data_IF_908364085232
#
_entry.id   IF_908364085232
#
_cell.length_a   1.000
_cell.length_b   1.000
_cell.length_c   1.000
_cell.angle_alpha   90.00
_cell.angle_beta   90.00
_cell.angle_gamma   90.00
#
_symmetry.space_group_name_H-M   'P 1'
#
loop_
_entity.id
_entity.type
_entity.pdbx_description
1 polymer ?
#
# COMPACT_ATOMS: atom_id res chain seq x y z
N UNK A 1 42.30 25.15 -18.90
CA UNK A 1 42.65 23.43 -19.02
C UNK A 1 43.18 23.26 -17.18
N UNK A 2 42.57 22.47 -16.72
CA UNK A 2 41.52 22.00 -16.73
C UNK A 2 40.63 22.30 -15.54
N UNK A 3 39.16 22.38 -15.41
CA UNK A 3 38.21 22.38 -14.43
C UNK A 3 37.70 20.76 -14.73
N UNK A 4 37.56 20.09 -13.65
CA UNK A 4 36.61 19.24 -12.87
C UNK A 4 36.90 19.01 -11.78
N UNK A 5 35.86 19.55 -10.74
CA UNK A 5 35.70 19.42 -9.13
C UNK A 5 34.37 17.91 -9.57
N UNK A 6 35.00 17.00 -8.96
CA UNK A 6 34.24 16.19 -8.32
C UNK A 6 33.13 16.40 -7.13
N UNK A 7 31.41 16.86 -7.84
CA UNK A 7 30.88 17.31 -6.71
C UNK A 7 29.78 15.86 -6.12
N UNK A 8 30.35 15.60 -5.09
CA UNK A 8 29.25 14.24 -4.16
C UNK A 8 28.19 15.11 -4.15
N UNK A 9 27.18 14.66 -4.36
CA UNK A 9 25.60 14.59 -3.87
C UNK A 9 25.36 14.34 -2.83
N UNK A 10 24.98 15.13 -1.76
CA UNK A 10 24.79 14.35 -0.68
C UNK A 10 23.66 13.65 -0.13
N UNK A 11 23.50 12.52 0.23
CA UNK A 11 22.66 11.65 0.92
C UNK A 11 22.00 12.55 2.02
N UNK A 12 20.87 13.10 1.96
CA UNK A 12 20.06 13.74 3.04
C UNK A 12 19.37 12.67 3.01
N UNK A 13 18.81 11.48 4.64
CA UNK A 13 18.23 10.61 4.68
C UNK A 13 17.90 11.80 5.78
N UNK A 14 16.27 12.05 5.91
CA UNK A 14 15.63 13.02 6.69
C UNK A 14 14.14 11.70 7.38
N UNK A 15 14.84 11.02 8.40
CA UNK A 15 14.57 10.04 9.12
C UNK A 15 13.57 11.10 9.53
N UNK A 16 12.35 10.55 9.63
CA UNK A 16 10.59 11.18 10.15
C UNK A 16 10.22 9.78 11.30
N UNK A 17 11.22 9.16 11.84
CA UNK A 17 10.11 8.34 13.11
C UNK A 17 9.71 9.52 14.35
N UNK A 18 8.32 9.55 14.20
CA UNK A 18 7.39 9.75 15.28
C UNK A 18 7.60 8.61 15.96
N UNK A 19 8.15 8.46 16.92
CA UNK A 19 7.40 7.64 17.87
C UNK A 19 6.51 8.02 18.91
N UNK A 20 5.04 7.25 18.95
CA UNK A 20 4.25 7.67 19.50
C UNK A 20 4.29 6.10 20.15
N UNK A 21 4.65 5.91 21.49
CA UNK A 21 4.77 5.08 22.41
C UNK A 21 3.54 4.75 22.75
N UNK A 22 2.57 4.68 23.04
CA UNK A 22 1.22 3.64 23.92
C UNK A 22 1.41 2.53 24.66
N UNK A 23 1.84 2.68 25.91
CA UNK A 23 2.24 1.88 26.81
C UNK A 23 0.73 1.30 27.00
N UNK A 24 0.99 -0.77 26.66
CA UNK A 24 -0.01 -1.32 27.81
C UNK A 24 1.00 -2.66 27.66
N UNK A 25 1.73 -2.78 28.44
CA UNK A 25 1.67 -2.96 30.26
C UNK A 25 1.90 -4.64 29.85
N UNK A 26 2.82 -5.13 30.56
CA UNK A 26 3.40 -6.47 30.63
C UNK A 26 2.87 -6.91 32.25
N UNK A 27 1.84 -7.77 32.22
CA UNK A 27 2.16 -8.74 33.61
C UNK A 27 2.43 -9.82 33.12
N UNK A 28 3.14 -10.46 34.08
CA UNK A 28 3.65 -12.12 33.87
C UNK A 28 3.36 -12.19 35.46
N UNK A 29 2.49 -13.44 36.06
CA UNK A 29 2.93 -14.82 35.97
C UNK A 29 1.23 -15.43 36.14
N UNK A 30 0.82 -16.54 35.90
CA UNK A 30 1.54 -17.91 36.22
C UNK A 30 0.62 -19.02 35.29
N UNK A 31 1.98 -19.75 34.82
CA UNK A 31 1.15 -21.09 34.95
C UNK A 31 -0.08 -22.03 35.69
N UNK A 32 -0.51 -22.38 35.03
CA UNK A 32 -1.30 -23.79 35.32
C UNK A 32 -2.10 -24.49 34.08
N UNK A 33 -2.39 -25.99 33.43
CA UNK A 33 -1.98 -26.67 32.81
C UNK A 33 -3.99 -26.71 32.39
N UNK A 34 -4.32 -25.91 31.41
CA UNK A 34 -5.58 -27.01 30.82
C UNK A 34 -5.82 -26.52 29.43
N UNK A 35 -5.92 -28.09 29.00
CA UNK A 35 -6.12 -28.08 27.18
C UNK A 35 -7.36 -27.36 26.61
N UNK A 36 -7.28 -26.23 26.42
CA UNK A 36 -8.27 -25.95 25.60
C UNK A 36 -8.02 -25.46 24.22
N UNK A 37 -8.43 -25.79 23.24
CA UNK A 37 -8.62 -26.19 21.50
C UNK A 37 -9.37 -24.62 21.68
N UNK A 38 -8.47 -24.12 21.03
CA UNK A 38 -8.65 -22.30 20.24
C UNK A 38 -10.13 -22.61 19.07
N UNK A 39 -10.81 -22.69 19.60
CA UNK A 39 -12.32 -22.59 19.00
C UNK A 39 -13.52 -22.34 19.94
N UNK A 40 -14.04 -21.17 19.83
CA UNK A 40 -15.76 -21.13 20.50
C UNK A 40 -15.90 -19.91 20.96
N UNK A 41 -15.97 -19.06 20.56
CA UNK A 41 -16.53 -17.80 21.13
C UNK A 41 -17.93 -17.47 20.40
N UNK A 42 -19.19 -18.26 20.68
CA UNK A 42 -20.21 -18.69 20.87
C UNK A 42 -20.99 -16.84 20.87
N UNK A 43 -20.68 -16.56 19.67
CA UNK A 43 -21.72 -15.05 19.55
C UNK A 43 -22.84 -15.02 19.56
N UNK A 44 -23.93 -15.12 20.56
CA UNK A 44 -25.40 -15.53 20.95
C UNK A 44 -25.05 -13.62 20.49
N UNK A 45 -25.48 -13.12 19.16
CA UNK A 45 -26.22 -12.24 18.99
C UNK A 45 -26.21 -11.72 17.44
N UNK A 46 -27.40 -11.92 16.64
CA UNK A 46 -27.72 -11.52 15.26
C UNK A 46 -26.76 -10.22 14.88
N UNK A 47 -25.85 -9.92 14.92
CA UNK A 47 -24.77 -9.18 14.50
C UNK A 47 -25.39 -8.40 13.20
N UNK A 48 -25.44 -7.35 12.74
CA UNK A 48 -26.33 -7.03 11.17
C UNK A 48 -24.85 -7.07 10.44
N UNK A 49 -24.49 -6.79 9.13
CA UNK A 49 -23.22 -7.21 8.40
C UNK A 49 -22.92 -5.60 8.57
N UNK A 50 -23.29 -4.25 8.97
CA UNK A 50 -23.13 -3.15 9.36
C UNK A 50 -22.60 -2.78 10.48
N UNK A 51 -22.71 -3.61 11.49
CA UNK A 51 -21.98 -3.54 12.40
C UNK A 51 -20.85 -4.15 12.89
N UNK A 52 -20.15 -5.19 11.81
CA UNK A 52 -19.27 -5.28 11.34
C UNK A 52 -17.58 -4.98 10.77
N UNK A 53 -16.82 -4.73 11.28
CA UNK A 53 -15.56 -3.71 11.18
C UNK A 53 -15.11 -4.40 9.41
N UNK A 54 -14.14 -3.62 8.93
CA UNK A 54 -13.46 -4.08 7.90
C UNK A 54 -13.07 -5.19 8.10
N UNK A 55 -13.01 -6.50 6.96
CA UNK A 55 -12.44 -7.40 7.32
C UNK A 55 -12.69 -8.57 7.43
N UNK A 56 -14.42 -8.39 8.08
CA UNK A 56 -15.00 -9.67 8.54
C UNK A 56 -15.54 -10.49 7.11
N UNK A 57 -15.68 -9.59 5.86
CA UNK A 57 -16.10 -10.63 4.76
C UNK A 57 -14.87 -10.04 4.06
N UNK A 58 -13.89 -11.06 3.63
CA UNK A 58 -12.66 -10.88 2.90
C UNK A 58 -13.35 -11.38 1.58
N UNK A 59 -12.51 -11.09 0.31
CA UNK A 59 -12.55 -11.65 -0.96
C UNK A 59 -11.08 -11.82 -1.56
N UNK A 60 -11.28 -13.26 -1.91
CA UNK A 60 -10.06 -13.37 -2.49
C UNK A 60 -9.55 -13.39 -4.20
N UNK A 61 -9.02 -12.62 -4.58
CA UNK A 61 -8.89 -12.45 -6.52
C UNK A 61 -7.09 -13.28 -6.48
N UNK A 62 -6.96 -14.37 -7.08
CA UNK A 62 -5.71 -14.72 -7.51
C UNK A 62 -5.56 -15.01 -9.37
N UNK A 63 -4.20 -15.03 -9.93
CA UNK A 63 -4.00 -14.88 -11.07
C UNK A 63 -4.92 -16.25 -12.04
N UNK A 64 -5.67 -17.10 -11.26
CA UNK A 64 -6.05 -18.52 -11.48
C UNK A 64 -7.92 -17.73 -11.62
N UNK A 65 -8.35 -17.35 -10.77
CA UNK A 65 -9.35 -16.95 -10.45
C UNK A 65 -10.35 -15.70 -11.12
N UNK A 66 -9.01 -14.60 -11.43
CA UNK A 66 -9.59 -13.09 -12.00
C UNK A 66 -8.11 -12.66 -12.64
N UNK A 67 -9.13 -11.46 -13.67
CA UNK A 67 -7.42 -11.37 -14.15
C UNK A 67 -6.09 -10.16 -13.51
N UNK A 68 -6.03 -10.34 -12.10
CA UNK A 68 -5.33 -9.97 -11.36
C UNK A 68 -3.94 -10.20 -11.74
N UNK A 69 -2.32 -9.77 -11.85
CA UNK A 69 -1.62 -10.28 -12.17
C UNK A 69 -0.64 -11.44 -11.14
N UNK A 70 -1.24 -10.95 -9.63
CA UNK A 70 -0.85 -11.01 -8.67
C UNK A 70 -1.89 -11.09 -7.34
N UNK A 71 -2.14 -11.80 -6.17
CA UNK A 71 -2.98 -12.14 -5.68
C UNK A 71 -3.66 -11.09 -4.67
N UNK A 72 -4.90 -11.03 -4.43
CA UNK A 72 -5.21 -9.79 -3.62
C UNK A 72 -6.47 -10.16 -2.48
N UNK A 73 -6.16 -9.78 -1.61
CA UNK A 73 -7.52 -9.91 -0.29
C UNK A 73 -7.86 -8.61 0.01
N UNK A 74 -9.17 -8.73 -0.16
CA UNK A 74 -9.96 -7.40 0.31
C UNK A 74 -11.26 -7.32 1.07
N UNK A 75 -12.07 -6.50 1.40
CA UNK A 75 -13.00 -6.43 2.03
C UNK A 75 -14.27 -5.75 0.77
N UNK A 76 -14.96 -6.70 0.38
CA UNK A 76 -16.01 -6.17 -0.71
C UNK A 76 -16.73 -5.46 -0.43
N UNK A 77 -17.45 -5.34 1.25
CA UNK A 77 -18.38 -4.00 0.98
C UNK A 77 -17.72 -2.91 1.32
N UNK A 78 -16.48 -3.06 1.35
CA UNK A 78 -15.55 -1.41 1.09
C UNK A 78 -15.08 -1.26 -0.09
N UNK A 79 -14.39 -1.98 -0.85
CA UNK A 79 -13.19 -1.47 -1.51
C UNK A 79 -13.46 -2.78 -2.80
N UNK A 80 -14.14 -2.09 -4.07
CA UNK A 80 -14.52 -3.32 -5.26
C UNK A 80 -13.35 -3.76 -6.12
N UNK A 81 -13.98 -4.87 -6.89
CA UNK A 81 -12.57 -5.27 -7.70
C UNK A 81 -11.72 -4.67 -8.27
N UNK A 82 -12.24 -3.63 -9.14
CA UNK A 82 -11.74 -2.72 -9.82
C UNK A 82 -10.55 -1.48 -9.09
N UNK A 83 -11.18 -1.72 -7.69
CA UNK A 83 -10.00 -0.27 -7.07
C UNK A 83 -8.95 -1.61 -6.60
N UNK A 84 -9.30 -2.32 -6.17
CA UNK A 84 -8.14 -3.66 -5.53
C UNK A 84 -7.33 -3.71 -6.93
N UNK A 85 -7.84 -4.12 -8.00
CA UNK A 85 -7.13 -4.37 -9.24
C UNK A 85 -6.02 -2.92 -9.19
N UNK A 86 -6.20 -2.32 -9.32
CA UNK A 86 -5.68 -0.72 -9.43
C UNK A 86 -4.21 -0.84 -8.57
N UNK A 87 -4.81 -1.14 -7.25
CA UNK A 87 -4.32 -1.63 -6.11
C UNK A 87 -2.79 -2.45 -6.45
N UNK A 88 -3.37 -3.63 -6.68
CA UNK A 88 -2.35 -4.45 -7.19
C UNK A 88 -1.32 -4.04 -8.93
N UNK A 89 -2.23 -3.49 -9.77
CA UNK A 89 -1.61 -3.19 -10.68
C UNK A 89 -0.14 -2.13 -10.27
N UNK A 90 -0.47 -1.41 -9.42
CA UNK A 90 0.47 -0.50 -8.70
C UNK A 90 1.59 -0.93 -7.76
N UNK A 91 1.70 -2.01 -7.26
CA UNK A 91 2.47 -2.79 -6.48
C UNK A 91 3.76 -3.90 -7.83
N UNK A 92 2.17 -4.44 -8.47
CA UNK A 92 3.34 -5.27 -9.31
C UNK A 92 3.92 -4.93 -10.36
N UNK A 93 3.60 -3.65 -10.98
CA UNK A 93 4.27 -3.00 -11.97
C UNK A 93 5.33 -2.30 -11.10
N UNK A 94 5.66 -1.58 -9.86
CA UNK A 94 6.65 -1.31 -8.97
C UNK A 94 7.95 -2.67 -8.88
N UNK A 95 7.53 -3.78 -8.40
CA UNK A 95 8.11 -4.96 -8.53
C UNK A 95 8.84 -5.07 -9.82
N UNK A 96 7.96 -5.52 -10.97
CA UNK A 96 8.12 -5.80 -12.09
C UNK A 96 9.21 -5.08 -13.21
N UNK A 97 8.92 -3.54 -12.81
CA UNK A 97 9.40 -2.90 -13.41
C UNK A 97 7.96 -1.89 -15.19
N UNK A 98 7.33 -2.69 -15.00
CA UNK A 98 6.24 -2.45 -15.45
C UNK A 98 5.69 -1.45 -15.97
N UNK A 99 6.19 -0.40 -16.85
CA UNK A 99 5.80 1.04 -17.33
C UNK A 99 4.27 1.51 -17.46
N UNK A 100 3.91 0.42 -18.09
CA UNK A 100 2.57 0.59 -19.41
C UNK A 100 1.64 0.41 -17.79
N UNK A 101 1.47 -0.67 -16.90
CA UNK A 101 0.75 -0.91 -16.16
C UNK A 101 0.97 -0.05 -14.69
N UNK A 102 1.96 0.83 -14.77
CA UNK A 102 1.85 1.62 -13.71
C UNK A 102 1.10 2.84 -13.84
N UNK A 103 1.21 3.44 -15.53
CA UNK A 103 0.60 4.46 -16.22
C UNK A 103 -0.87 3.84 -16.03
N UNK A 104 -1.15 2.96 -16.04
CA UNK A 104 -2.57 2.76 -16.31
C UNK A 104 -3.07 2.58 -14.56
N UNK A 105 -2.58 2.31 -13.51
CA UNK A 105 -2.59 2.68 -12.42
C UNK A 105 -2.79 3.97 -11.49
N UNK A 106 -1.93 4.61 -11.85
CA UNK A 106 -1.95 5.70 -11.19
C UNK A 106 -2.57 7.08 -12.36
N UNK A 107 -3.48 8.54 -11.21
CA UNK A 107 -3.48 9.03 -12.17
C UNK A 107 -2.84 10.03 -13.07
N UNK A 108 -2.97 10.28 -14.51
CA UNK A 108 -2.18 10.70 -15.00
C UNK A 108 -0.96 12.08 -14.86
N UNK A 109 -2.22 13.38 -14.34
CA UNK A 109 -1.91 14.03 -14.18
C UNK A 109 -1.06 14.19 -12.57
N UNK A 110 -1.22 13.15 -11.70
CA UNK A 110 -0.62 12.54 -10.40
C UNK A 110 0.75 12.38 -10.78
N UNK A 111 0.74 11.20 -11.54
CA UNK A 111 1.85 10.97 -12.16
C UNK A 111 3.04 11.45 -12.91
N UNK A 112 2.55 13.04 -13.87
CA UNK A 112 3.08 13.87 -14.75
C UNK A 112 3.81 14.36 -13.56
N UNK A 113 3.34 14.91 -12.55
CA UNK A 113 3.52 15.73 -11.10
C UNK A 113 4.73 14.60 -10.62
N UNK A 114 4.26 13.96 -10.02
CA UNK A 114 5.79 12.83 -9.59
C UNK A 114 7.00 13.34 -10.12
N UNK A 115 7.05 12.66 -11.81
CA UNK A 115 8.01 12.35 -12.57
C UNK A 115 8.69 13.94 -12.52
N UNK A 116 7.92 14.99 -12.66
CA UNK A 116 8.35 16.45 -12.55
C UNK A 116 9.25 16.58 -11.32
N UNK A 117 8.36 16.45 -10.43
CA UNK A 117 9.25 16.54 -8.84
C UNK A 117 10.44 15.84 -8.55
N UNK A 118 10.72 14.81 -9.22
CA UNK A 118 11.83 13.93 -8.63
C UNK A 118 12.64 13.64 -10.14
N UNK A 119 12.71 14.81 -10.57
CA UNK A 119 13.17 14.55 -11.98
C UNK A 119 13.66 13.89 -12.82
N UNK A 120 12.32 13.01 -13.10
CA UNK A 120 12.42 11.63 -13.55
C UNK A 120 12.20 11.60 -14.86
N UNK A 121 12.81 11.50 -16.03
CA UNK A 121 12.60 11.61 -17.16
C UNK A 121 11.33 10.45 -17.48
N UNK A 122 11.55 9.57 -17.14
CA UNK A 122 9.86 8.73 -17.37
C UNK A 122 9.54 7.46 -16.35
N UNK A 123 8.56 6.92 -16.76
CA UNK A 123 7.78 6.01 -15.93
C UNK A 123 8.88 5.30 -15.10
N UNK A 124 9.50 4.90 -16.06
CA UNK A 124 10.77 3.33 -15.77
C UNK A 124 11.92 3.78 -15.25
N UNK A 125 11.79 5.26 -15.00
CA UNK A 125 13.01 5.52 -14.27
C UNK A 125 12.68 5.75 -12.99
N UNK A 126 11.57 6.21 -12.88
CA UNK A 126 10.47 6.14 -11.89
C UNK A 126 10.41 4.72 -10.92
N UNK A 127 10.06 4.16 -11.67
CA UNK A 127 9.98 2.30 -10.84
C UNK A 127 11.66 1.83 -11.08
N UNK A 128 12.28 2.40 -11.62
CA UNK A 128 13.63 1.56 -10.86
C UNK A 128 14.00 2.54 -9.94
N UNK A 129 14.04 3.42 -9.51
CA UNK A 129 13.93 4.81 -8.04
C UNK A 129 13.24 4.05 -7.16
N UNK A 130 12.20 3.39 -7.49
CA UNK A 130 10.85 3.25 -6.03
C UNK A 130 11.33 1.57 -6.03
N UNK A 131 12.12 0.65 -7.25
CA UNK A 131 12.03 -1.12 -6.62
C UNK A 131 13.49 -0.25 -6.20
N UNK A 132 14.46 0.48 -6.37
CA UNK A 132 15.83 0.32 -5.29
C UNK A 132 15.56 1.10 -3.89
N UNK A 133 13.97 1.66 -3.60
CA UNK A 133 13.87 1.87 -2.29
C UNK A 133 13.64 0.90 -1.57
N UNK A 134 12.38 -0.26 -2.39
CA UNK A 134 12.14 -1.57 -1.81
C UNK A 134 13.24 -2.09 -1.25
N UNK A 135 14.08 -2.46 -2.42
CA UNK A 135 15.36 -3.04 -2.17
C UNK A 135 16.54 -3.22 -1.01
N UNK A 136 15.84 -1.89 -1.12
CA UNK A 136 17.07 -1.63 0.28
C UNK A 136 16.09 -1.40 1.39
N UNK A 137 14.93 -1.95 1.81
CA UNK A 137 13.81 -2.20 2.84
C UNK A 137 14.26 -4.19 2.75
N UNK A 138 14.03 -4.69 1.81
CA UNK A 138 14.01 -6.24 1.85
C UNK A 138 15.67 -7.13 1.50
N UNK A 139 16.36 -5.39 1.39
CA UNK A 139 17.93 -6.17 1.37
C UNK A 139 18.27 -7.14 0.16
N UNK A 140 17.18 -7.24 -0.82
CA UNK A 140 17.64 -8.27 -1.78
C UNK A 140 16.42 -7.81 -2.93
N UNK A 141 16.86 -8.04 -4.11
CA UNK A 141 15.79 -8.03 -5.31
C UNK A 141 14.29 -9.01 -5.09
N UNK A 142 13.83 -8.58 -5.32
CA UNK A 142 12.14 -9.15 -4.59
C UNK A 142 11.22 -9.01 -6.00
N UNK A 143 10.23 -9.85 -5.93
CA UNK A 143 8.73 -9.77 -7.06
C UNK A 143 7.91 -9.63 -5.35
N UNK A 144 6.55 -8.63 -5.59
CA UNK A 144 5.39 -8.97 -5.50
C UNK A 144 5.23 -9.70 -5.82
N UNK A 145 4.05 -11.20 -4.73
CA UNK A 145 3.25 -12.30 -5.40
C UNK A 145 1.58 -11.81 -4.37
N UNK A 146 1.72 -10.90 -3.52
CA UNK A 146 0.26 -10.87 -2.68
C UNK A 146 -0.16 -9.53 -2.47
N UNK A 147 -1.52 -9.15 -2.35
CA UNK A 147 -1.49 -7.53 -2.27
C UNK A 147 -3.08 -8.17 -0.86
N UNK A 148 -2.62 -7.43 0.71
CA UNK A 148 -3.42 -7.74 0.99
C UNK A 148 -3.89 -6.07 1.81
N UNK A 149 -5.33 -6.03 1.61
CA UNK A 149 -5.84 -4.23 2.52
C UNK A 149 -6.24 -5.09 3.31
N UNK A 150 -5.84 -4.24 4.52
CA UNK A 150 -5.78 -4.99 5.78
C UNK A 150 -7.14 -4.22 6.41
N UNK A 151 -7.47 -2.91 6.00
CA UNK A 151 -7.61 -1.82 6.54
C UNK A 151 -8.63 -0.79 6.22
N UNK A 152 -9.34 0.57 6.32
CA UNK A 152 -9.56 1.49 5.85
C UNK A 152 -9.18 2.55 6.52
N UNK A 153 -8.69 3.84 6.30
CA UNK A 153 -8.87 4.82 7.10
C UNK A 153 -10.19 5.51 6.57
N UNK A 154 -10.96 5.57 8.08
CA UNK A 154 -11.96 6.28 7.76
C UNK A 154 -11.93 7.34 8.22
N UNK A 155 -13.18 8.74 7.40
CA UNK A 155 -12.78 9.86 7.48
C UNK A 155 -13.61 10.57 9.00
N UNK A 156 -13.96 9.48 9.67
CA UNK A 156 -14.41 10.11 11.03
C UNK A 156 -13.10 10.39 11.70
N UNK A 157 -11.96 9.96 12.01
CA UNK A 157 -11.43 10.58 13.19
C UNK A 157 -9.86 11.69 12.40
N UNK A 158 -9.89 11.96 10.97
CA UNK A 158 -8.72 12.82 10.75
C UNK A 158 -9.25 12.81 9.37
N UNK A 159 -9.34 14.44 8.90
CA UNK A 159 -9.49 15.31 7.64
C UNK A 159 -7.90 15.34 7.09
N UNK A 160 -7.00 15.18 8.24
CA UNK A 160 -5.86 15.33 7.30
C UNK A 160 -4.93 13.95 6.77
N UNK A 161 -6.18 12.66 7.11
CA UNK A 161 -5.43 11.49 6.25
C UNK A 161 -5.39 11.96 4.95
N UNK A 162 -6.28 12.45 4.65
CA UNK A 162 -6.33 12.98 3.19
C UNK A 162 -5.73 14.49 2.50
N UNK A 163 -5.36 14.91 3.49
CA UNK A 163 -5.01 16.43 2.78
C UNK A 163 -4.15 16.52 1.97
N UNK A 164 -2.87 15.49 2.12
CA UNK A 164 -1.36 15.86 0.96
C UNK A 164 -1.85 15.21 -0.09
N UNK A 165 -2.70 14.09 -0.31
CA UNK A 165 -3.22 13.94 -1.55
C UNK A 165 -4.15 14.77 -2.28
N UNK A 166 -5.25 14.92 -1.41
CA UNK A 166 -6.18 16.37 -2.09
C UNK A 166 -5.49 17.87 -2.48
N UNK A 167 -3.96 18.50 -1.66
CA UNK A 167 -3.41 18.69 -2.07
C UNK A 167 -3.04 18.76 -3.39
N UNK A 168 -1.78 17.78 -3.85
CA UNK A 168 -1.99 17.34 -4.59
C UNK A 168 -2.31 17.22 -6.15
N UNK A 169 -3.11 16.80 -5.80
CA UNK A 169 -4.76 16.90 -6.88
C UNK A 169 -4.92 18.31 -7.10
N UNK A 170 -5.23 19.40 -5.85
CA UNK A 170 -5.85 20.23 -6.14
C UNK A 170 -5.18 21.45 -7.01
N UNK A 171 -3.54 21.03 -7.50
CA UNK A 171 -2.25 21.73 -8.07
C UNK A 171 -2.18 21.23 -9.34
N UNK A 172 -2.61 20.01 -9.70
CA UNK A 172 -2.40 19.10 -10.94
C UNK A 172 -3.68 19.10 -11.42
N UNK A 173 -4.59 18.89 -11.00
CA UNK A 173 -5.98 18.55 -11.67
C UNK A 173 -7.30 19.20 -10.72
N UNK A 174 -7.11 20.48 -10.61
CA UNK A 174 -8.25 21.34 -10.21
C UNK A 174 -9.92 21.03 -10.53
N UNK A 175 -9.81 20.32 -11.56
CA UNK A 175 -11.41 20.10 -12.01
C UNK A 175 -12.03 18.74 -12.36
N UNK A 176 -10.50 17.94 -11.52
CA UNK A 176 -10.94 16.65 -11.37
C UNK A 176 -12.75 16.14 -10.54
N UNK A 177 -13.08 15.19 -11.22
CA UNK A 177 -14.36 15.06 -10.52
C UNK A 177 -14.14 14.12 -9.86
N UNK A 178 -13.90 13.76 -8.53
CA UNK A 178 -13.66 13.20 -7.79
C UNK A 178 -15.02 12.56 -7.22
N UNK A 179 -15.62 11.26 -7.05
CA UNK A 179 -16.74 10.50 -6.87
C UNK A 179 -16.73 9.80 -5.41
N UNK A 180 -15.51 9.07 -5.20
CA UNK A 180 -15.35 8.29 -3.93
C UNK A 180 -13.47 8.55 -3.73
N UNK A 181 -13.38 8.57 -2.69
CA UNK A 181 -12.04 8.49 -1.97
C UNK A 181 -11.89 7.33 -0.62
N UNK A 182 -10.88 6.86 -0.60
CA UNK A 182 -10.22 5.59 0.10
C UNK A 182 -9.01 5.60 0.55
N UNK A 183 -8.49 5.62 1.80
CA UNK A 183 -7.06 5.75 2.29
C UNK A 183 -7.26 4.16 2.54
N UNK A 184 -6.45 3.42 1.95
CA UNK A 184 -6.19 1.92 2.03
C UNK A 184 -5.17 1.49 3.03
N UNK A 185 -4.97 0.65 4.09
CA UNK A 185 -3.65 -0.01 4.50
C UNK A 185 -3.74 -1.07 4.01
N UNK A 186 -2.26 -1.16 3.35
CA UNK A 186 -1.72 -2.45 2.69
C UNK A 186 -0.22 -3.03 2.93
N UNK A 187 -0.94 -4.37 2.93
CA UNK A 187 0.67 -5.04 3.16
C UNK A 187 0.74 -6.16 2.02
N UNK A 188 2.16 -5.84 1.17
CA UNK A 188 2.64 -6.72 0.17
C UNK A 188 3.25 -8.13 0.63
N UNK A 189 3.45 -8.90 0.43
CA UNK A 189 3.96 -10.15 0.01
C UNK A 189 4.66 -10.30 -0.95
N UNK A 190 5.99 -10.75 -0.46
CA UNK A 190 6.98 -10.66 -1.94
C UNK A 190 8.50 -12.11 -1.63
N UNK A 191 8.01 -12.52 -3.14
CA UNK A 191 9.44 -13.60 -3.16
C UNK A 191 10.52 -13.26 -3.43
N UNK A 192 11.70 -13.49 -3.04
CA UNK A 192 13.15 -13.46 -3.39
C UNK A 192 13.21 -14.02 -4.82
N UNK A 193 14.47 -13.81 -5.88
CA UNK A 193 14.41 -14.70 -6.87
C UNK A 193 15.11 -15.99 -6.74
N UNK A 194 14.29 -16.59 -7.13
CA UNK A 194 14.80 -17.87 -6.92
C UNK A 194 14.63 -18.53 -5.86
N UNK A 195 13.94 -17.92 -4.70
CA UNK A 195 13.76 -18.55 -3.38
C UNK A 195 12.38 -19.36 -3.28
N UNK A 196 12.75 -19.95 -2.01
CA UNK A 196 11.60 -20.87 -1.65
C UNK A 196 11.24 -20.15 -0.21
N UNK A 197 10.09 -19.16 -0.46
CA UNK A 197 9.64 -18.41 0.70
C UNK A 197 8.65 -16.94 0.60
N UNK A 198 8.05 -16.62 1.38
CA UNK A 198 6.91 -15.65 1.14
C UNK A 198 6.94 -14.68 2.02
N UNK A 199 7.34 -13.30 2.03
CA UNK A 199 7.84 -12.11 2.72
C UNK A 199 7.09 -11.20 3.01
N UNK A 200 6.56 -10.80 4.25
CA UNK A 200 5.78 -9.37 4.62
C UNK A 200 6.66 -8.57 4.25
N UNK A 201 6.41 -7.07 3.11
CA UNK A 201 6.83 -5.91 3.66
C UNK A 201 6.91 -4.96 4.91
N UNK A 202 5.88 -5.26 5.31
CA UNK A 202 5.28 -4.72 6.99
C UNK A 202 6.68 -5.43 7.79
N UNK A 203 7.10 -6.43 7.63
CA UNK A 203 8.26 -7.18 8.58
C UNK A 203 9.78 -5.59 8.51
N UNK A 204 9.75 -4.99 7.52
CA UNK A 204 10.94 -4.27 6.99
C UNK A 204 10.68 -3.09 7.50
N UNK A 205 9.13 -2.65 7.06
CA UNK A 205 8.92 -1.53 7.62
C UNK A 205 8.63 -0.63 8.84
N UNK A 206 8.91 -1.49 10.07
CA UNK A 206 8.98 -1.41 11.90
C UNK A 206 7.35 -2.08 11.84
N UNK A 207 6.66 -3.15 11.25
CA UNK A 207 5.48 -3.54 11.09
C UNK A 207 4.53 -2.27 10.88
N UNK A 208 4.64 -1.58 9.76
CA UNK A 208 3.47 -0.63 9.50
C UNK A 208 3.40 -1.36 7.99
N UNK A 209 2.15 -0.95 7.86
CA UNK A 209 1.50 -0.78 6.35
C UNK A 209 1.85 0.28 5.40
N UNK A 210 1.97 0.34 4.20
CA UNK A 210 1.34 1.09 3.00
C UNK A 210 0.06 1.92 3.06
N UNK A 211 0.37 3.25 3.48
CA UNK A 211 -1.17 3.40 3.13
C UNK A 211 -1.23 4.27 1.70
N UNK A 212 -2.21 3.77 1.14
CA UNK A 212 -2.52 3.85 -0.35
C UNK A 212 -4.16 4.69 -0.74
N UNK A 213 -3.73 5.77 -1.29
CA UNK A 213 -4.99 6.72 -1.46
C UNK A 213 -5.42 5.86 -2.72
N UNK A 214 -6.34 6.01 -3.26
CA UNK A 214 -7.43 4.93 -4.10
C UNK A 214 -8.90 6.01 -4.35
N UNK A 215 -8.83 6.80 -5.57
CA UNK A 215 -9.45 8.10 -5.85
C UNK A 215 -10.57 7.79 -6.92
N UNK A 216 -11.80 7.91 -7.01
CA UNK A 216 -12.83 7.21 -8.39
C UNK A 216 -12.56 8.69 -8.68
N UNK A 217 -12.24 9.17 -10.25
CA UNK A 217 -12.10 9.88 -10.86
C UNK A 217 -13.31 9.80 -11.93
N UNK A 218 -13.84 10.55 -12.74
CA UNK A 218 -14.30 10.12 -13.88
C UNK A 218 -15.41 8.88 -14.19
N UNK A 219 -15.50 8.45 -12.76
CA UNK A 219 -15.73 7.06 -13.52
C UNK A 219 -14.78 5.90 -13.18
N UNK A 220 -13.37 6.29 -12.74
CA UNK A 220 -12.35 5.13 -12.77
C UNK A 220 -11.55 5.33 -11.59
N UNK A 221 -11.29 4.24 -10.96
CA UNK A 221 -10.39 4.06 -10.27
C UNK A 221 -9.07 4.32 -10.26
N UNK A 222 -7.71 5.27 -9.47
CA UNK A 222 -6.69 5.53 -9.89
C UNK A 222 -5.98 5.54 -8.31
N UNK A 223 -4.61 4.97 -7.86
CA UNK A 223 -3.90 5.30 -6.85
C UNK A 223 -3.37 6.81 -7.06
N UNK A 224 -3.32 7.53 -5.91
CA UNK A 224 -3.04 8.97 -5.46
C UNK A 224 -1.62 8.58 -4.95
N UNK A 225 -0.55 9.02 -5.30
CA UNK A 225 0.56 8.59 -4.50
C UNK A 225 2.16 9.37 -5.00
#
# INVERSE_FOLDING_TARGET
>A
MNRIITRAAAFIATAAISVCAVSCGSKEEKKEKDDHNMVGIDVQGDVSLDELGYGATQHDDTPETSDVPIGVSYDPRYVTAEEAAKVVDYFYSLSTKDAAMHENAVYPAVLKYRLESLEQASTQDLLNSLYDIYKGYTEKDFEFTYVLIEDIVEEKNDKSAYEEYDYVLSQVAPDAKVTAKKLLKVNCTYTEPGGHGSYSLMLHRGNKYVDVAVYTIDGEPYVIS
#
